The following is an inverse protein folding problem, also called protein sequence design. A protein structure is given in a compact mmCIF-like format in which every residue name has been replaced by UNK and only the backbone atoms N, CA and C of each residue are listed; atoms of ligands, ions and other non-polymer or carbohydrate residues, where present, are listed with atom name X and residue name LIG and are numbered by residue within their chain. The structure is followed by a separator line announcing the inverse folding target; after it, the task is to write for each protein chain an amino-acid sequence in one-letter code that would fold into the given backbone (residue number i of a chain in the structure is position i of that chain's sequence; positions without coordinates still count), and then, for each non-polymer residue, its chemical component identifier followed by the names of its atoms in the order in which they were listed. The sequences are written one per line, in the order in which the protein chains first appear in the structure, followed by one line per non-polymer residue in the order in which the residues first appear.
data_IF_582921942604
#
_entry.id   IF_582921942604
#
_cell.length_a   1.000
_cell.length_b   1.000
_cell.length_c   1.000
_cell.angle_alpha   90.00
_cell.angle_beta   90.00
_cell.angle_gamma   90.00
#
_symmetry.space_group_name_H-M   'P 1'
#
loop_
_entity.id
_entity.type
_entity.pdbx_description
1 polymer ?
#
# COMPACT_ATOMS: atom_id res chain seq x y z
N UNK A 1 0.44 29.00 5.65
CA UNK A 1 0.58 27.79 4.89
C UNK A 1 -0.77 26.82 5.50
N UNK A 2 -1.28 26.64 4.58
CA UNK A 2 -2.88 25.89 5.38
C UNK A 2 -2.86 24.38 5.63
N UNK A 3 -3.28 24.21 6.80
CA UNK A 3 -3.06 22.99 7.33
C UNK A 3 -2.95 21.79 6.28
N UNK A 4 -4.53 22.49 5.88
CA UNK A 4 -4.93 21.56 4.69
C UNK A 4 -3.95 21.56 3.71
N UNK A 5 -3.35 21.61 3.25
CA UNK A 5 -2.45 21.42 2.13
C UNK A 5 -1.51 20.35 2.32
N UNK A 6 -1.44 20.24 3.34
CA UNK A 6 -0.56 18.95 3.63
C UNK A 6 -1.10 16.99 3.93
N UNK A 7 -1.53 16.58 3.11
CA UNK A 7 -1.92 15.29 3.20
C UNK A 7 -1.26 14.18 2.88
N UNK A 8 -0.07 14.01 3.83
CA UNK A 8 0.94 12.99 3.73
C UNK A 8 0.22 11.67 3.70
N UNK A 9 0.41 11.15 2.62
CA UNK A 9 -0.83 9.79 2.83
C UNK A 9 0.33 8.42 3.44
N UNK A 10 0.18 8.22 4.21
CA UNK A 10 1.13 6.97 4.46
C UNK A 10 0.43 5.78 4.57
N UNK A 11 0.99 4.68 3.78
CA UNK A 11 0.65 3.34 3.03
C UNK A 11 1.46 2.07 3.27
N UNK A 12 0.95 1.26 4.70
CA UNK A 12 1.42 0.20 5.09
C UNK A 12 0.71 -1.16 5.22
N UNK A 13 0.82 -2.58 5.37
CA UNK A 13 -0.04 -3.71 5.85
C UNK A 13 -0.67 -3.84 6.93
N UNK A 14 -1.58 -4.47 6.67
CA UNK A 14 -3.03 -4.10 7.82
C UNK A 14 -2.53 -4.55 8.97
N UNK A 15 -3.55 -3.70 10.12
CA UNK A 15 -3.67 -3.98 11.37
C UNK A 15 -3.15 -3.31 12.35
N UNK A 16 -1.86 -3.58 13.17
CA UNK A 16 -1.23 -3.19 14.12
C UNK A 16 -0.79 -1.87 13.79
N UNK A 17 -0.03 -2.06 12.69
CA UNK A 17 1.10 -0.91 11.89
C UNK A 17 0.04 0.04 11.32
N UNK A 18 -1.27 0.14 10.54
CA UNK A 18 -2.10 1.08 10.00
C UNK A 18 -2.29 1.61 11.65
N UNK A 19 -2.71 1.12 12.67
CA UNK A 19 -2.99 1.65 13.94
C UNK A 19 -2.54 2.70 14.17
N UNK A 20 -1.14 2.02 14.70
CA UNK A 20 0.07 2.71 15.22
C UNK A 20 0.40 4.29 14.15
N UNK A 21 0.44 3.78 13.08
CA UNK A 21 0.48 4.97 12.35
C UNK A 21 -0.74 6.11 12.16
N UNK A 22 -2.05 5.72 11.99
CA UNK A 22 -3.21 6.37 12.16
C UNK A 22 -3.28 7.00 13.52
N UNK A 23 -3.32 6.73 14.67
CA UNK A 23 -2.72 7.50 15.90
C UNK A 23 -1.79 8.29 16.30
N UNK A 24 -0.46 7.79 15.99
CA UNK A 24 0.77 8.50 15.56
C UNK A 24 0.39 9.94 14.98
N UNK A 25 -0.47 10.09 13.77
CA UNK A 25 -0.64 10.81 12.90
C UNK A 25 -1.43 12.04 13.04
N UNK A 26 -2.76 11.33 14.02
CA UNK A 26 -3.85 12.19 14.50
C UNK A 26 -3.04 12.72 15.81
N UNK A 27 -2.43 12.48 16.95
CA UNK A 27 -1.65 13.18 17.71
C UNK A 27 -0.22 13.92 17.66
N UNK A 28 0.08 13.78 16.07
CA UNK A 28 0.95 14.72 15.70
C UNK A 28 0.76 15.84 15.57
N UNK A 29 1.79 16.52 15.16
CA UNK A 29 1.66 17.92 14.25
C UNK A 29 0.98 17.44 12.91
N UNK A 30 1.31 16.70 12.17
CA UNK A 30 1.31 16.28 10.78
C UNK A 30 -0.29 16.11 10.53
N UNK A 31 -1.08 15.38 11.28
CA UNK A 31 -2.34 15.37 11.11
C UNK A 31 -3.13 15.21 10.00
N UNK A 32 -2.09 13.90 9.27
CA UNK A 32 -2.40 13.41 7.68
C UNK A 32 -3.22 12.33 7.28
N UNK A 33 -4.20 12.21 6.71
CA UNK A 33 -4.84 11.04 6.47
C UNK A 33 -3.86 9.97 6.11
N UNK A 34 -4.33 8.64 7.05
CA UNK A 34 -3.35 7.34 6.59
C UNK A 34 -4.72 6.71 5.49
N UNK A 35 -4.16 5.85 4.77
CA UNK A 35 -4.55 5.13 3.65
C UNK A 35 -3.96 3.58 3.79
N UNK A 36 -4.81 2.65 4.14
CA UNK A 36 -4.87 1.53 4.42
C UNK A 36 -4.94 0.56 3.06
N UNK A 37 -4.53 -0.14 2.39
CA UNK A 37 -4.55 -1.25 1.14
C UNK A 37 -4.64 -2.44 1.62
N UNK A 38 -5.81 -3.09 1.84
CA UNK A 38 -6.44 -4.31 2.33
C UNK A 38 -5.47 -5.41 1.57
N UNK A 39 -4.56 -6.61 1.70
CA UNK A 39 -4.18 -7.30 1.00
C UNK A 39 -5.57 -8.85 1.39
N UNK A 40 -5.96 -8.95 2.26
CA UNK A 40 -6.64 -10.02 3.04
C UNK A 40 -8.10 -9.49 3.80
N UNK A 41 -8.63 -10.04 4.20
CA UNK A 41 -10.25 -10.10 4.94
C UNK A 41 -10.89 -9.18 3.94
N UNK A 42 -11.88 -8.27 4.39
CA UNK A 42 -12.31 -7.23 4.33
C UNK A 42 -12.24 -6.04 4.96
N UNK A 43 -13.09 -4.32 4.37
CA UNK A 43 -12.82 -3.57 5.23
C UNK A 43 -13.86 -3.44 6.33
N UNK A 44 -14.71 -3.88 6.53
CA UNK A 44 -15.58 -4.16 8.12
C UNK A 44 -14.54 -4.94 9.18
N UNK A 45 -13.81 -5.80 8.82
CA UNK A 45 -12.95 -6.66 9.51
C UNK A 45 -11.99 -5.43 10.20
N UNK A 46 -10.99 -4.90 9.02
CA UNK A 46 -10.09 -4.21 9.09
C UNK A 46 -10.38 -2.72 10.36
N UNK A 47 -11.45 -2.21 9.90
CA UNK A 47 -12.18 -1.01 10.79
C UNK A 47 -12.41 -1.57 12.37
N UNK A 48 -12.64 -2.59 12.11
CA UNK A 48 -12.77 -3.26 13.72
C UNK A 48 -12.18 -3.38 14.41
N UNK A 49 -10.89 -4.79 13.69
CA UNK A 49 -9.63 -4.84 14.39
C UNK A 49 -9.09 -3.42 14.83
N UNK A 50 -8.76 -2.56 14.02
CA UNK A 50 -8.16 -1.19 14.29
C UNK A 50 -9.09 -0.49 15.88
N UNK A 51 -10.13 -0.65 15.45
CA UNK A 51 -11.04 -0.28 16.32
C UNK A 51 -10.34 -0.92 17.85
N UNK A 52 -10.76 -2.35 17.88
CA UNK A 52 -10.41 -2.58 19.09
C UNK A 52 -8.60 -2.44 19.90
N UNK A 53 -7.79 -2.63 18.89
CA UNK A 53 -6.50 -1.49 19.05
C UNK A 53 -6.72 -0.14 20.10
N UNK A 54 -7.09 0.42 19.00
CA UNK A 54 -7.55 2.14 19.50
C UNK A 54 -8.20 1.98 21.06
N UNK A 55 -9.51 1.29 21.00
CA UNK A 55 -9.93 0.89 22.34
C UNK A 55 -9.17 0.16 23.24
N UNK A 56 -7.90 -0.22 23.13
CA UNK A 56 -7.18 -1.25 23.82
C UNK A 56 -5.90 -0.18 24.54
N UNK A 57 -5.67 1.07 23.73
CA UNK A 57 -5.41 2.28 24.49
C UNK A 57 -5.79 3.74 24.73
N UNK A 58 -6.96 3.08 24.74
CA UNK A 58 -7.75 3.92 25.22
C UNK A 58 -7.62 5.43 24.74
N UNK A 59 -7.65 5.56 23.79
CA UNK A 59 -6.82 6.56 22.53
C UNK A 59 -7.86 7.47 22.48
N UNK A 60 -9.71 7.02 22.70
CA UNK A 60 -10.66 8.19 22.65
C UNK A 60 -10.74 8.61 20.99
N UNK A 61 -10.53 7.56 20.25
CA UNK A 61 -10.73 8.08 18.69
C UNK A 61 -11.60 7.11 18.04
N UNK A 62 -11.91 7.35 16.79
CA UNK A 62 -12.81 6.10 15.80
C UNK A 62 -11.78 6.00 14.65
N UNK A 63 -11.80 4.78 14.34
CA UNK A 63 -10.71 4.12 13.21
C UNK A 63 -11.06 4.95 12.04
N UNK A 64 -12.07 4.67 11.80
CA UNK A 64 -12.96 5.85 10.73
C UNK A 64 -12.79 7.02 10.38
N UNK A 65 -12.38 7.57 11.48
CA UNK A 65 -12.06 9.32 11.50
C UNK A 65 -10.50 9.23 11.02
N UNK A 66 -9.76 8.49 11.54
CA UNK A 66 -8.35 8.80 11.22
C UNK A 66 -7.44 7.79 10.09
N UNK A 67 -8.57 7.06 9.67
CA UNK A 67 -7.72 6.10 8.09
C UNK A 67 -8.67 5.82 7.72
N UNK A 68 -8.28 5.68 6.31
CA UNK A 68 -9.57 5.48 4.92
C UNK A 68 -8.62 4.02 4.56
N UNK A 69 -9.70 2.72 4.83
CA UNK A 69 -9.24 1.54 4.38
C UNK A 69 -9.93 1.10 2.97
N UNK A 70 -8.99 0.82 1.94
CA UNK A 70 -9.12 0.61 0.54
C UNK A 70 -8.93 -0.84 0.62
N UNK A 71 -9.53 -1.80 -0.33
CA UNK A 71 -9.17 -3.11 -0.72
C UNK A 71 -8.13 -3.14 -2.16
N UNK A 72 -7.46 -4.23 -1.79
CA UNK A 72 -6.26 -4.16 -3.02
C UNK A 72 -5.72 -5.61 -2.93
N UNK A 73 -6.45 -6.87 -2.85
CA UNK A 73 -6.06 -7.95 -3.04
C UNK A 73 -5.96 -8.79 -3.71
N UNK A 74 -7.20 -8.08 -4.93
CA UNK A 74 -7.19 -8.59 -6.28
C UNK A 74 -7.66 -10.30 -6.33
N UNK A 75 -7.14 -11.20 -6.53
CA UNK A 75 -7.94 -12.58 -6.65
C UNK A 75 -7.43 -13.31 -5.40
N UNK A 76 -7.24 -12.42 -4.65
CA UNK A 76 -7.45 -13.14 -3.50
C UNK A 76 -5.60 -13.28 -2.50
N UNK A 77 -5.20 -13.33 -1.22
CA UNK A 77 -4.50 -13.38 -0.25
C UNK A 77 -3.33 -14.22 -1.22
N UNK A 78 -2.48 -13.43 -1.40
CA UNK A 78 -1.39 -14.34 -1.98
C UNK A 78 -1.33 -14.95 -3.52
N UNK A 79 -1.93 -14.21 -4.05
CA UNK A 79 -2.00 -14.82 -5.71
C UNK A 79 -2.01 -13.60 -6.32
N UNK A 80 -1.09 -13.87 -7.17
CA UNK A 80 -0.68 -12.29 -7.84
C UNK A 80 -1.56 -12.68 -9.42
N UNK A 81 -2.12 -11.28 -10.06
CA UNK A 81 -2.05 -11.46 -11.95
C UNK A 81 -0.99 -10.96 -12.44
N UNK A 82 -0.82 -11.26 -13.58
CA UNK A 82 0.35 -10.55 -14.18
C UNK A 82 -0.12 -9.60 -14.52
N UNK A 83 -1.03 -8.69 -14.28
CA UNK A 83 -0.91 -7.06 -14.17
C UNK A 83 -0.23 -6.53 -12.73
N UNK A 84 -0.53 -7.41 -11.85
CA UNK A 84 0.13 -7.06 -10.68
C UNK A 84 1.29 -7.20 -10.46
N UNK A 85 2.13 -7.98 -11.22
CA UNK A 85 3.37 -8.20 -11.51
C UNK A 85 4.12 -7.60 -12.13
N UNK A 86 3.36 -7.29 -13.54
CA UNK A 86 3.72 -6.36 -14.03
C UNK A 86 4.08 -4.64 -13.60
N UNK A 87 3.02 -4.46 -12.41
CA UNK A 87 3.28 -2.84 -11.66
C UNK A 87 4.67 -3.43 -10.68
N UNK A 88 5.05 -4.48 -10.19
CA UNK A 88 6.18 -5.02 -9.45
C UNK A 88 7.35 -4.22 -10.07
N UNK A 89 7.16 -5.46 -11.02
CA UNK A 89 8.51 -5.10 -12.03
C UNK A 89 8.45 -3.63 -12.50
N UNK A 90 7.72 -2.87 -13.42
CA UNK A 90 7.85 -1.36 -13.58
C UNK A 90 8.20 -0.65 -13.00
N UNK A 91 8.33 -0.86 -10.92
CA UNK A 91 8.65 -0.01 -9.99
C UNK A 91 9.99 -0.52 -9.69
N UNK A 92 10.39 -1.42 -9.74
CA UNK A 92 11.89 -1.97 -10.17
C UNK A 92 12.60 -1.41 -11.08
N UNK A 93 11.68 -1.23 -12.23
CA UNK A 93 12.62 -1.61 -13.45
C UNK A 93 12.80 0.32 -13.28
N UNK A 94 11.53 1.01 -13.37
CA UNK A 94 12.08 2.96 -13.01
C UNK A 94 12.38 3.18 -11.60
N UNK A 95 12.22 2.70 -10.65
CA UNK A 95 13.14 3.70 -9.19
C UNK A 95 13.88 2.69 -8.80
N UNK A 96 14.03 1.05 -8.82
CA UNK A 96 15.43 0.64 -8.21
C UNK A 96 14.35 -0.18 -7.09
N UNK A 97 13.09 -0.08 -6.67
CA UNK A 97 12.55 -0.37 -5.49
C UNK A 97 12.14 -1.76 -5.76
N UNK A 98 12.38 -2.58 -5.10
CA UNK A 98 11.51 -3.84 -4.65
C UNK A 98 11.08 -4.35 -4.10
N UNK A 99 9.21 -4.50 -4.62
CA UNK A 99 8.33 -4.60 -4.14
C UNK A 99 7.91 -5.82 -4.20
N UNK A 100 7.25 -6.48 -2.92
CA UNK A 100 7.02 -8.04 -2.77
C UNK A 100 5.56 -7.64 -3.82
N UNK A 101 5.25 -9.40 -4.46
CA UNK A 101 4.23 -9.40 -5.00
C UNK A 101 2.88 -10.00 -3.86
N UNK A 102 3.18 -10.13 -2.55
CA UNK A 102 2.23 -10.59 -1.94
C UNK A 102 1.41 -9.98 -1.08
N UNK A 103 2.12 -8.54 -0.50
CA UNK A 103 1.39 -7.41 0.09
C UNK A 103 2.21 -5.83 -0.58
N UNK A 104 3.38 -5.70 -0.49
CA UNK A 104 3.74 -4.12 -1.13
C UNK A 104 3.56 -3.66 -2.35
N UNK A 105 3.46 -4.66 -3.30
CA UNK A 105 3.07 -5.03 -4.76
C UNK A 105 1.82 -4.37 -5.03
N UNK A 106 0.53 -5.60 -3.81
CA UNK A 106 -0.53 -5.14 -4.43
C UNK A 106 -1.06 -4.05 -3.59
N UNK A 107 -0.63 -3.58 -2.08
CA UNK A 107 -0.48 -2.47 -1.77
C UNK A 107 -0.63 -1.04 -2.60
N UNK A 108 0.77 -0.80 -3.97
CA UNK A 108 1.31 0.00 -5.08
C UNK A 108 0.18 -0.44 -6.07
N UNK A 109 -0.54 -1.30 -6.25
CA UNK A 109 -1.24 -1.85 -7.31
C UNK A 109 -2.61 -0.92 -6.83
N UNK A 110 -3.35 -0.74 -5.76
CA UNK A 110 -4.36 -0.65 -5.30
C UNK A 110 -4.52 1.19 -5.21
N UNK A 111 -3.27 2.07 -4.84
CA UNK A 111 -3.08 3.19 -4.68
C UNK A 111 -2.83 3.55 -6.29
N UNK A 112 -2.23 3.02 -6.96
CA UNK A 112 -2.07 3.67 -8.91
C UNK A 112 -3.44 3.65 -9.41
N UNK A 113 -4.00 2.30 -8.89
CA UNK A 113 -5.35 2.75 -9.42
C UNK A 113 -6.46 3.91 -8.83
N UNK A 114 -6.11 3.66 -7.40
CA UNK A 114 -6.98 5.14 -6.80
C UNK A 114 -6.69 6.33 -7.45
N UNK A 115 -5.16 6.38 -7.62
CA UNK A 115 -4.74 8.44 -8.42
C UNK A 115 -5.48 7.74 -9.99
N UNK A 116 -5.77 6.78 -10.28
CA UNK A 116 -6.08 6.57 -11.73
C UNK A 116 -7.49 7.25 -11.58
N UNK A 117 -8.49 6.42 -11.00
CA UNK A 117 -10.20 6.36 -10.61
C UNK A 117 -10.41 7.89 -10.11
N UNK A 118 -9.92 8.66 -8.69
CA UNK A 118 -9.67 9.84 -8.42
C UNK A 118 -8.80 10.68 -8.02
N UNK A 119 -8.31 11.34 -9.99
CA UNK A 119 -7.12 12.11 -10.26
C UNK A 119 -7.36 13.36 -9.54
N UNK A 120 -8.56 14.33 -9.57
CA UNK A 120 -8.63 15.69 -8.40
C UNK A 120 -8.48 14.88 -7.05
N UNK A 121 -8.73 14.13 -6.29
CA UNK A 121 -8.52 14.03 -4.84
C UNK A 121 -7.11 14.11 -4.69
N UNK A 122 -5.70 13.23 -5.86
CA UNK A 122 -4.46 13.05 -5.68
C UNK A 122 -3.69 14.43 -6.12
N UNK A 123 -4.57 15.18 -6.86
CA UNK A 123 -3.61 16.11 -7.35
C UNK A 123 -3.48 17.22 -6.37
N UNK A 124 -1.79 17.33 -6.80
CA UNK A 124 -0.77 18.65 -5.75
C UNK A 124 -0.42 17.75 -4.42
N UNK A 125 -0.98 16.61 -4.38
CA UNK A 125 -0.71 16.20 -2.83
C UNK A 125 0.43 15.71 -2.48
N UNK A 126 1.54 15.25 -1.61
CA UNK A 126 2.33 14.86 -1.15
C UNK A 126 2.05 13.17 -0.81
N UNK A 127 2.67 12.14 -1.17
CA UNK A 127 2.48 10.98 -0.69
C UNK A 127 3.59 10.12 0.16
N UNK A 128 3.75 9.47 0.80
CA UNK A 128 4.78 8.59 1.31
C UNK A 128 4.63 7.47 1.57
N UNK A 129 4.76 6.50 0.81
CA UNK A 129 4.57 5.10 0.82
C UNK A 129 5.56 4.56 1.90
N UNK A 130 4.95 3.86 2.60
CA UNK A 130 5.90 2.73 3.67
C UNK A 130 6.04 1.49 3.62
N UNK A 131 7.42 1.51 2.76
CA UNK A 131 7.92 -0.48 2.58
C UNK A 131 8.20 -0.37 3.46
N UNK A 132 7.32 -1.92 3.95
CA UNK A 132 6.84 -2.58 4.68
C UNK A 132 7.73 -3.70 4.75
N UNK A 133 8.72 -3.90 3.51
CA UNK A 133 9.82 -5.15 3.69
C UNK A 133 8.55 -6.29 2.72
N UNK A 134 8.87 -7.30 2.99
CA UNK A 134 8.26 -8.42 2.34
C UNK A 134 9.06 -9.43 1.31
N UNK A 135 10.24 -8.79 1.15
CA UNK A 135 10.99 -9.51 -0.11
C UNK A 135 10.94 -10.71 -0.37
N UNK A 136 11.42 -11.63 0.80
CA UNK A 136 10.91 -13.03 0.74
C UNK A 136 10.00 -13.46 0.43
N UNK A 137 8.88 -13.07 -0.29
CA UNK A 137 7.53 -13.09 -0.58
C UNK A 137 7.98 -13.10 -2.10
N UNK A 138 8.99 -13.03 -2.78
CA UNK A 138 9.35 -12.87 -3.74
C UNK A 138 9.73 -14.51 -4.42
N UNK A 139 10.05 -15.05 -3.66
CA UNK A 139 10.72 -16.56 -3.76
C UNK A 139 9.14 -17.11 -4.29
N UNK A 140 8.12 -17.25 -3.01
CA UNK A 140 7.37 -18.12 -3.72
C UNK A 140 6.52 -17.65 -5.51
N UNK A 141 7.42 -16.44 -5.85
CA UNK A 141 6.79 -15.97 -7.29
C UNK A 141 7.49 -16.35 -8.45
N UNK A 142 8.55 -16.99 -8.04
CA UNK A 142 10.20 -17.29 -8.82
C UNK A 142 9.52 -17.13 -10.37
N UNK A 143 8.78 -18.73 -10.15
CA UNK A 143 8.37 -19.21 -11.73
C UNK A 143 6.92 -17.97 -12.59
N UNK A 144 6.56 -17.44 -12.05
CA UNK A 144 5.83 -16.77 -12.42
C UNK A 144 6.58 -14.74 -12.70
N UNK A 145 7.99 -14.70 -12.44
CA UNK A 145 8.57 -13.49 -12.42
C UNK A 145 9.68 -13.70 -13.69
N UNK A 146 10.19 -15.12 -13.25
CA UNK A 146 11.83 -15.40 -14.54
C UNK A 146 11.35 -15.09 -15.19
N UNK A 147 10.43 -15.60 -16.33
CA UNK A 147 10.21 -14.99 -17.46
C UNK A 147 9.76 -13.79 -17.81
N UNK A 148 9.39 -13.03 -17.03
CA UNK A 148 8.92 -11.16 -17.19
C UNK A 148 10.42 -11.01 -17.00
N UNK A 149 11.59 -11.38 -16.41
CA UNK A 149 13.37 -10.63 -16.32
C UNK A 149 13.42 -11.31 -17.57
N UNK A 150 13.51 -12.07 -17.69
CA UNK A 150 14.48 -12.73 -19.06
C UNK A 150 14.32 -12.00 -20.54
N UNK A 151 13.23 -11.28 -20.11
CA UNK A 151 12.46 -10.70 -21.36
C UNK A 151 13.00 -9.41 -21.32
N UNK A 152 13.24 -8.97 -20.39
CA UNK A 152 13.77 -7.94 -20.20
C UNK A 152 15.28 -7.57 -20.43
N UNK A 153 16.09 -8.32 -20.30
CA UNK A 153 17.57 -8.54 -20.29
C UNK A 153 17.79 -8.88 -21.73
N UNK A 154 17.06 -9.58 -22.99
CA UNK A 154 17.45 -9.55 -24.23
C UNK A 154 16.99 -7.78 -24.93
N UNK A 155 15.99 -6.90 -24.22
CA UNK A 155 15.87 -6.32 -25.03
C UNK A 155 16.78 -5.03 -24.79
N UNK A 156 17.49 -5.18 -23.71
CA UNK A 156 18.46 -4.27 -23.60
C UNK A 156 20.05 -4.60 -24.07
N UNK A 157 20.19 -5.73 -24.59
CA UNK A 157 21.26 -6.29 -25.28
C UNK A 157 21.34 -6.27 -27.18
N UNK A 158 19.99 -5.65 -27.45
CA UNK A 158 19.38 -5.54 -28.70
C UNK A 158 19.02 -4.38 -29.06
N UNK A 159 18.99 -3.38 -28.53
CA UNK A 159 19.34 -1.92 -28.39
C UNK A 159 20.16 -1.18 -28.19
#
# INVERSE_FOLDING_TARGET
MNPQERDYCYRIIFGGTTAGLALGSHLSTLKSKVHGYGVCDDEKYFYDYIQDLLDGFNAGVISKEILEVKMSKGAGYAISSPEELKIVKDVAEQTGLILDPVYSGKAVNGFLKDMKENPSYWQGRKVLFVHTGGLLGMYDKVDQLQPMVAKSRRMLMEG
#
